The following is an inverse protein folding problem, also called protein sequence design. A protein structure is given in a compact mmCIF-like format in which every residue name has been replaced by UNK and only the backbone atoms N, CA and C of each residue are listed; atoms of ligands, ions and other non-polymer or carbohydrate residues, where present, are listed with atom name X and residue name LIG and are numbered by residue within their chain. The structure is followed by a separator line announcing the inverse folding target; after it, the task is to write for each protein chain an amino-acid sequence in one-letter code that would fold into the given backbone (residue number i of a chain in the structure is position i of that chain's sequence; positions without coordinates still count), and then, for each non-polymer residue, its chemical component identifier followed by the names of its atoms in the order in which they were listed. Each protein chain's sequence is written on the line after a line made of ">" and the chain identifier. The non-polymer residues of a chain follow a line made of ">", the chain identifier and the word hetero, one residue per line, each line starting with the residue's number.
data_IF_947464630883
#
_entry.id   IF_947464630883
#
_cell.length_a   1.000
_cell.length_b   1.000
_cell.length_c   1.000
_cell.angle_alpha   90.00
_cell.angle_beta   90.00
_cell.angle_gamma   90.00
#
_symmetry.space_group_name_H-M   'P 1'
#
loop_
_entity.id
_entity.type
_entity.pdbx_description
1 polymer ?
#
# COMPACT_ATOMS: atom_id res chain seq x y z
N UNK A 1 14.49 3.57 -32.74
CA UNK A 1 13.88 1.96 -32.15
C UNK A 1 13.73 2.67 -30.14
N UNK A 2 12.17 2.84 -30.53
CA UNK A 2 11.82 3.22 -30.02
C UNK A 2 10.88 1.58 -28.72
N UNK A 3 11.78 1.34 -27.32
CA UNK A 3 11.40 0.81 -26.40
C UNK A 3 10.17 0.78 -26.17
N UNK A 4 9.27 -0.08 -26.42
CA UNK A 4 7.75 0.08 -26.11
C UNK A 4 7.98 -0.37 -24.45
N UNK A 5 7.59 0.45 -23.82
CA UNK A 5 7.89 -0.03 -22.02
C UNK A 5 6.67 -0.82 -21.35
N UNK A 6 5.72 -1.35 -22.19
CA UNK A 6 4.87 -2.37 -22.39
C UNK A 6 5.25 -3.49 -22.75
N UNK A 7 6.38 -3.89 -23.42
CA UNK A 7 6.49 -5.18 -24.23
C UNK A 7 7.13 -6.28 -23.09
N UNK A 8 7.29 -6.08 -22.32
CA UNK A 8 8.34 -6.86 -21.12
C UNK A 8 6.85 -7.21 -20.05
N UNK A 9 6.29 -7.32 -20.20
CA UNK A 9 5.60 -7.57 -19.24
C UNK A 9 4.94 -9.22 -19.40
N UNK A 10 6.18 -9.83 -18.55
CA UNK A 10 6.09 -11.31 -18.67
C UNK A 10 4.91 -12.17 -18.11
N UNK A 11 4.24 -11.23 -16.99
CA UNK A 11 3.55 -12.20 -16.60
C UNK A 11 2.01 -11.45 -15.89
N UNK A 12 1.19 -11.07 -17.31
CA UNK A 12 0.57 -10.74 -17.34
C UNK A 12 -0.90 -11.22 -16.88
N UNK A 13 -0.87 -13.11 -17.02
CA UNK A 13 -2.21 -13.41 -16.71
C UNK A 13 -1.44 -15.11 -15.29
N UNK A 14 -2.43 -15.54 -14.70
CA UNK A 14 -1.83 -16.73 -13.45
C UNK A 14 -1.24 -17.82 -14.37
N UNK A 15 -1.44 -18.06 -15.75
CA UNK A 15 -1.44 -19.17 -16.27
C UNK A 15 0.58 -19.91 -16.55
N UNK A 16 1.13 -17.80 -16.20
CA UNK A 16 2.63 -17.60 -16.55
C UNK A 16 3.33 -17.91 -15.55
N UNK A 17 3.14 -19.04 -14.45
CA UNK A 17 4.05 -18.97 -13.00
C UNK A 17 4.78 -20.03 -13.05
N UNK A 18 5.77 -19.38 -12.78
CA UNK A 18 6.98 -20.48 -12.68
C UNK A 18 6.87 -21.77 -12.39
N UNK A 19 7.87 -22.96 -12.92
CA UNK A 19 7.71 -24.25 -12.16
C UNK A 19 7.97 -24.35 -11.05
N UNK A 20 6.89 -24.73 -9.97
CA UNK A 20 7.03 -25.16 -8.88
C UNK A 20 6.61 -24.01 -7.96
N UNK A 21 5.95 -23.46 -8.46
CA UNK A 21 5.59 -21.81 -7.76
C UNK A 21 4.05 -22.04 -7.46
N UNK A 22 3.81 -21.97 -6.26
CA UNK A 22 2.54 -22.30 -5.77
C UNK A 22 2.38 -20.62 -5.25
N UNK A 23 1.73 -19.79 -5.90
CA UNK A 23 1.30 -18.34 -5.67
C UNK A 23 0.45 -18.37 -4.52
N UNK A 24 -0.40 -19.18 -4.31
CA UNK A 24 -1.36 -19.04 -3.04
C UNK A 24 -0.91 -19.40 -1.89
N UNK A 25 0.27 -20.49 -1.86
CA UNK A 25 1.25 -20.43 -1.01
C UNK A 25 1.84 -19.50 -0.29
N UNK A 26 2.68 -18.75 -1.39
CA UNK A 26 3.29 -17.84 -1.09
C UNK A 26 2.64 -16.83 -0.99
N UNK A 27 1.49 -16.13 -1.46
CA UNK A 27 0.81 -15.25 -0.56
C UNK A 27 0.51 -15.33 0.72
N UNK A 28 0.01 -16.44 0.98
CA UNK A 28 -0.19 -17.33 2.48
C UNK A 28 0.73 -16.84 3.47
N UNK A 29 2.06 -17.02 3.12
CA UNK A 29 3.10 -16.74 4.18
C UNK A 29 3.75 -15.53 3.79
N UNK A 30 3.06 -15.00 3.10
CA UNK A 30 3.39 -13.19 3.03
C UNK A 30 2.54 -12.72 4.31
N UNK A 31 1.63 -12.86 4.19
CA UNK A 31 -0.04 -12.70 5.25
C UNK A 31 0.74 -12.87 6.27
N UNK A 32 1.50 -14.38 6.71
CA UNK A 32 1.31 -14.46 7.86
C UNK A 32 2.74 -13.85 8.72
N UNK A 33 3.76 -13.61 7.97
CA UNK A 33 4.64 -12.46 7.74
C UNK A 33 4.72 -11.47 8.38
N UNK A 34 3.89 -10.64 7.47
CA UNK A 34 3.15 -9.37 7.77
C UNK A 34 2.49 -9.39 9.16
N UNK A 35 1.79 -10.50 9.34
CA UNK A 35 1.26 -10.61 10.95
C UNK A 35 2.30 -10.52 12.00
N UNK A 36 2.98 -11.19 12.03
CA UNK A 36 3.90 -11.07 12.80
C UNK A 36 4.99 -9.91 13.22
N UNK A 37 4.85 -9.22 12.14
CA UNK A 37 5.39 -7.58 11.69
C UNK A 37 4.65 -6.27 12.42
N UNK A 38 3.45 -7.02 13.05
CA UNK A 38 2.37 -6.28 13.27
C UNK A 38 1.92 -5.31 12.54
N UNK A 39 1.40 -5.62 11.02
CA UNK A 39 0.31 -5.13 10.37
C UNK A 39 -0.51 -6.13 10.65
N UNK A 40 -2.22 -5.42 10.89
CA UNK A 40 -3.02 -5.99 11.31
C UNK A 40 -3.95 -6.44 10.09
N UNK A 41 -3.81 -5.92 9.12
CA UNK A 41 -4.30 -6.59 7.16
C UNK A 41 -3.34 -6.21 6.50
N UNK A 42 -2.78 -7.51 5.79
CA UNK A 42 -2.68 -6.87 3.94
C UNK A 42 -3.64 -7.57 2.87
N UNK A 43 -3.20 -7.40 1.81
CA UNK A 43 -3.76 -7.56 0.49
C UNK A 43 -3.17 -7.21 -0.59
N UNK A 44 -3.47 -8.02 -1.66
CA UNK A 44 -2.51 -7.99 -3.12
C UNK A 44 -3.92 -7.27 -4.23
N UNK A 45 -3.13 -6.02 -4.64
CA UNK A 45 -4.04 -6.13 -5.89
C UNK A 45 -3.41 -5.74 -7.18
N UNK A 46 -3.81 -5.70 -8.55
CA UNK A 46 -2.74 -5.15 -9.61
C UNK A 46 -2.29 -3.60 -9.53
N UNK A 47 -1.78 -3.16 -10.38
CA UNK A 47 -1.36 -1.66 -10.98
C UNK A 47 -2.50 -0.84 -11.82
N UNK A 48 -3.38 -1.50 -12.33
CA UNK A 48 -4.48 -0.54 -12.94
C UNK A 48 -5.21 0.59 -11.72
N UNK A 49 -4.76 1.68 -12.52
CA UNK A 49 -5.17 2.67 -11.46
C UNK A 49 -6.49 3.80 -12.86
N UNK A 50 -6.88 3.01 -13.68
CA UNK A 50 -7.34 3.88 -14.81
C UNK A 50 -8.44 4.44 -14.22
N UNK A 51 -9.42 3.92 -13.18
CA UNK A 51 -10.54 4.49 -12.54
C UNK A 51 -10.32 5.67 -11.53
N UNK A 52 -8.93 5.63 -11.04
CA UNK A 52 -8.69 6.94 -10.18
C UNK A 52 -7.95 8.13 -10.92
N UNK A 53 -7.38 7.68 -12.26
CA UNK A 53 -6.82 8.97 -13.05
C UNK A 53 -7.28 9.77 -13.39
N UNK A 54 -9.08 9.66 -13.54
CA UNK A 54 -9.61 10.80 -14.74
C UNK A 54 -10.22 11.86 -12.92
N UNK A 55 -10.31 11.27 -11.82
CA UNK A 55 -10.58 12.17 -10.27
C UNK A 55 -9.29 12.80 -9.98
N UNK A 56 -8.05 11.97 -10.09
CA UNK A 56 -6.89 12.46 -10.25
C UNK A 56 -6.80 14.02 -10.50
N UNK A 57 -6.67 13.81 -12.16
CA UNK A 57 -6.43 14.43 -12.80
C UNK A 57 -7.33 15.95 -12.85
N UNK A 58 -8.84 15.58 -12.66
CA UNK A 58 -9.77 16.77 -12.70
C UNK A 58 -9.29 17.83 -11.23
N UNK A 59 -8.92 17.07 -10.17
CA UNK A 59 -8.72 17.73 -8.74
C UNK A 59 -7.57 18.49 -9.46
N UNK A 60 -6.63 18.35 -9.34
CA UNK A 60 -5.32 18.86 -10.11
C UNK A 60 -5.70 19.97 -10.98
N UNK A 61 -6.55 19.90 -11.88
CA UNK A 61 -7.14 20.82 -12.92
C UNK A 61 -7.97 22.48 -12.43
N UNK A 62 -8.71 21.60 -11.31
CA UNK A 62 -9.34 22.54 -10.50
C UNK A 62 -8.57 23.31 -9.18
N UNK A 63 -7.16 22.87 -9.36
CA UNK A 63 -6.22 23.84 -8.34
C UNK A 63 -6.51 23.37 -7.08
N UNK A 64 -7.49 22.34 -6.78
CA UNK A 64 -7.36 21.95 -5.09
C UNK A 64 -5.98 21.54 -4.67
N UNK A 65 -4.59 21.21 -5.16
CA UNK A 65 -3.58 20.91 -4.76
C UNK A 65 -3.12 22.52 -4.04
N UNK A 66 -3.96 23.76 -4.19
CA UNK A 66 -3.12 24.82 -4.18
C UNK A 66 -1.76 24.75 -3.69
N UNK A 67 -1.27 25.09 -2.70
CA UNK A 67 0.30 25.33 -2.80
C UNK A 67 1.53 24.38 -2.85
N UNK A 68 0.73 22.99 -2.21
CA UNK A 68 1.09 21.65 -2.52
C UNK A 68 1.45 21.10 -3.68
N UNK A 69 2.40 22.06 -4.63
CA UNK A 69 2.97 21.38 -5.76
C UNK A 69 3.95 20.32 -6.26
N UNK A 70 4.00 19.71 -4.90
CA UNK A 70 4.61 18.31 -4.61
C UNK A 70 3.55 17.15 -5.63
N UNK A 71 2.25 17.24 -5.23
CA UNK A 71 1.07 16.15 -5.66
C UNK A 71 0.97 16.57 -7.78
N UNK A 72 1.28 17.76 -8.06
CA UNK A 72 1.16 17.99 -9.55
C UNK A 72 2.84 17.37 -10.16
N UNK A 73 3.86 17.41 -9.43
CA UNK A 73 5.15 16.67 -9.40
C UNK A 73 4.44 15.20 -9.50
N UNK A 74 5.16 14.39 -10.72
CA UNK A 74 5.19 12.99 -10.50
C UNK A 74 3.45 12.29 -10.70
N UNK A 75 3.00 13.37 -11.40
CA UNK A 75 1.47 12.13 -11.30
C UNK A 75 1.63 11.28 -12.29
N UNK A 76 2.32 11.18 -13.27
CA UNK A 76 2.54 10.12 -14.02
C UNK A 76 2.68 8.58 -13.25
N UNK A 77 4.00 9.51 -12.26
CA UNK A 77 4.00 7.59 -11.48
C UNK A 77 3.04 7.67 -10.47
N UNK A 78 2.06 8.52 -10.11
CA UNK A 78 1.03 8.20 -8.89
C UNK A 78 0.17 7.54 -9.97
N UNK A 79 -0.07 7.41 -10.98
CA UNK A 79 -1.21 6.85 -12.08
C UNK A 79 -1.04 5.72 -12.06
N UNK A 80 0.97 5.42 -12.89
CA UNK A 80 1.24 4.46 -13.03
C UNK A 80 1.96 3.59 -12.26
N UNK A 81 2.19 2.90 -11.38
CA UNK A 81 2.63 2.17 -10.88
C UNK A 81 4.47 1.92 -10.91
N UNK A 82 4.49 1.33 -12.67
CA UNK A 82 5.52 0.43 -13.14
C UNK A 82 6.56 1.89 -13.57
N UNK A 83 5.76 3.01 -13.87
CA UNK A 83 6.59 4.07 -13.73
C UNK A 83 7.97 4.72 -12.87
N UNK A 84 7.29 3.96 -11.88
CA UNK A 84 7.89 4.57 -10.30
C UNK A 84 9.13 3.06 -9.72
N UNK A 85 8.35 1.76 -10.06
CA UNK A 85 9.14 1.23 -9.93
C UNK A 85 8.89 -0.29 -11.50
N UNK A 86 9.75 -0.09 -11.82
CA UNK A 86 10.07 -1.55 -13.25
C UNK A 86 9.74 -2.55 -13.44
N UNK A 87 8.67 -2.94 -13.81
CA UNK A 87 8.23 -4.33 -14.40
C UNK A 87 7.19 -4.33 -12.89
N UNK A 88 7.08 -3.56 -11.97
CA UNK A 88 5.86 -3.86 -11.20
C UNK A 88 4.46 -4.43 -11.65
N UNK A 89 3.72 -5.62 -11.22
CA UNK A 89 2.75 -6.23 -11.83
C UNK A 89 1.90 -6.38 -10.44
N UNK A 90 2.29 -6.31 -9.47
CA UNK A 90 0.92 -6.51 -8.02
C UNK A 90 1.91 -5.48 -7.00
N UNK A 91 0.83 -5.39 -6.23
CA UNK A 91 1.20 -4.14 -5.00
C UNK A 91 0.84 -4.71 -4.18
N UNK A 92 1.08 -5.40 -3.22
CA UNK A 92 0.84 -5.69 -1.51
C UNK A 92 0.79 -4.49 -0.95
N UNK A 93 -0.89 -3.59 -0.44
CA UNK A 93 -0.83 -3.15 0.38
C UNK A 93 -0.93 -3.65 2.03
N UNK A 94 -0.68 -2.95 2.40
CA UNK A 94 -0.40 -3.11 3.95
C UNK A 94 -0.84 -1.79 4.99
N UNK A 95 -1.86 -2.56 5.95
CA UNK A 95 -2.12 -1.52 7.00
C UNK A 95 -1.80 -1.44 8.38
N UNK A 96 -1.67 -0.85 9.23
CA UNK A 96 -0.71 -0.94 10.83
C UNK A 96 -1.74 -0.06 11.76
N UNK A 97 -2.12 -0.44 12.34
CA UNK A 97 -2.70 -0.08 13.29
C UNK A 97 -2.19 1.13 14.18
N UNK A 98 -2.34 2.12 14.40
CA UNK A 98 -2.02 3.34 15.81
C UNK A 98 -2.56 3.57 16.99
N UNK A 99 -3.75 3.19 17.27
CA UNK A 99 -4.60 3.13 18.49
C UNK A 99 -4.59 2.02 19.31
N UNK A 100 -4.52 2.49 20.58
CA UNK A 100 -4.20 1.40 21.91
C UNK A 100 -5.30 1.07 21.87
N UNK A 101 -6.43 0.28 22.53
CA UNK A 101 -7.37 -0.74 22.97
C UNK A 101 -8.00 0.42 23.95
N UNK A 102 -6.77 0.61 25.14
CA UNK A 102 -7.18 1.48 25.98
C UNK A 102 -6.93 2.77 25.84
N UNK A 103 -6.74 3.60 25.06
CA UNK A 103 -7.05 4.85 24.75
C UNK A 103 -8.02 5.59 25.63
N UNK A 104 -8.09 6.52 26.41
CA UNK A 104 -8.98 7.70 26.58
C UNK A 104 -9.01 9.10 26.30
N UNK A 105 -9.25 8.87 24.63
CA UNK A 105 -9.51 10.55 24.13
C UNK A 105 -10.38 11.36 24.41
N UNK A 106 -11.98 11.00 25.35
CA UNK A 106 -12.68 11.89 25.95
C UNK A 106 -12.13 12.29 27.12
N UNK A 107 -11.42 11.52 28.01
CA UNK A 107 -10.82 11.98 29.38
C UNK A 107 -9.62 12.86 28.97
N UNK A 108 -8.61 12.99 27.73
CA UNK A 108 -7.75 14.05 27.81
C UNK A 108 -8.16 15.46 27.29
N UNK A 109 -9.35 14.80 26.52
CA UNK A 109 -9.62 16.86 25.67
C UNK A 109 -10.39 16.99 27.13
N UNK A 110 -10.92 16.27 28.28
CA UNK A 110 -11.54 17.20 29.12
C UNK A 110 -10.25 17.17 30.21
N UNK A 111 -9.16 17.29 30.27
CA UNK A 111 -8.57 17.89 30.82
C UNK A 111 -7.86 19.06 30.71
N UNK A 112 -7.79 19.71 31.51
CA UNK A 112 -7.54 21.70 31.38
C UNK A 112 -6.00 21.64 31.90
N UNK A 113 -5.40 20.67 31.96
CA UNK A 113 -3.76 20.63 32.54
C UNK A 113 -2.97 19.60 31.30
N UNK A 114 -4.00 19.01 29.99
CA UNK A 114 -2.79 18.24 29.11
C UNK A 114 -3.30 18.43 27.90
N UNK A 115 -2.07 18.45 27.03
CA UNK A 115 -2.76 18.77 25.67
C UNK A 115 -2.57 18.05 24.75
N UNK A 116 -4.17 18.04 24.31
CA UNK A 116 -3.79 16.82 22.94
C UNK A 116 -3.64 16.76 22.21
N UNK A 117 -2.38 15.83 21.86
CA UNK A 117 -1.47 15.46 20.69
C UNK A 117 -2.41 14.31 19.79
N UNK A 118 -2.08 14.60 18.20
CA UNK A 118 -3.03 13.51 17.39
C UNK A 118 -2.77 12.18 17.65
N UNK A 119 -3.07 11.81 17.80
CA UNK A 119 -2.38 9.61 17.97
C UNK A 119 -1.39 9.36 17.38
N UNK A 120 -1.35 9.93 15.90
CA UNK A 120 -0.85 9.44 14.93
C UNK A 120 0.79 9.44 14.95
N UNK A 121 0.70 10.94 15.44
CA UNK A 121 1.92 11.49 16.11
C UNK A 121 2.70 11.00 17.58
N UNK A 122 2.28 10.30 17.74
CA UNK A 122 2.28 9.94 19.69
C UNK A 122 3.27 8.54 19.31
N UNK A 123 5.06 8.63 20.28
CA UNK A 123 5.81 7.96 20.19
C UNK A 123 6.52 7.79 19.00
N UNK A 124 6.84 6.82 18.68
CA UNK A 124 8.15 6.88 17.11
C UNK A 124 7.39 7.34 16.33
N UNK A 125 8.50 8.00 15.35
CA UNK A 125 8.03 8.57 13.78
C UNK A 125 8.00 7.16 12.99
N UNK A 126 6.10 7.29 12.53
CA UNK A 126 5.50 5.69 11.99
C UNK A 126 6.17 6.12 10.55
N UNK A 127 6.67 6.86 9.96
CA UNK A 127 7.24 6.32 8.64
C UNK A 127 8.50 5.90 9.05
N UNK A 128 9.69 6.16 9.70
CA UNK A 128 10.58 4.72 10.06
C UNK A 128 10.01 3.60 10.23
N UNK A 129 9.02 3.57 11.17
CA UNK A 129 8.54 2.34 11.64
C UNK A 129 8.11 1.72 10.76
N UNK A 130 7.03 2.34 9.92
CA UNK A 130 6.36 1.64 9.01
C UNK A 130 7.19 0.99 7.69
N UNK A 131 8.27 1.67 7.48
CA UNK A 131 9.41 1.65 6.55
C UNK A 131 9.97 0.71 6.56
N UNK A 132 11.03 0.19 8.00
CA UNK A 132 11.72 -0.58 8.36
C UNK A 132 10.73 -1.93 8.72
N UNK A 133 9.63 -2.29 8.90
CA UNK A 133 8.53 -3.06 8.95
C UNK A 133 8.17 -3.43 7.76
N UNK A 134 8.04 -2.99 6.27
CA UNK A 134 8.05 -2.97 5.03
C UNK A 134 9.02 -3.62 4.31
N UNK A 135 10.20 -3.08 4.73
CA UNK A 135 11.43 -3.37 4.33
C UNK A 135 12.11 -4.90 4.49
N UNK A 136 11.66 -5.19 5.79
CA UNK A 136 12.20 -6.34 6.55
C UNK A 136 11.23 -7.30 6.19
N UNK A 137 9.82 -6.90 6.26
CA UNK A 137 8.79 -7.76 5.16
C UNK A 137 9.44 -8.30 3.87
N UNK A 138 9.97 -7.39 2.80
CA UNK A 138 10.25 -7.57 1.59
C UNK A 138 11.61 -8.39 1.72
N UNK A 139 12.56 -7.80 2.42
CA UNK A 139 13.86 -9.09 2.59
C UNK A 139 13.27 -10.61 3.18
N UNK A 140 12.18 -10.51 4.18
CA UNK A 140 12.13 -11.77 4.76
C UNK A 140 11.58 -12.78 3.18
N UNK A 141 10.13 -11.77 2.56
CA UNK A 141 9.47 -12.79 1.34
C UNK A 141 10.86 -12.98 0.51
N UNK A 142 11.91 -12.33 -0.48
CA UNK A 142 12.90 -12.21 -0.89
C UNK A 142 14.06 -14.21 -0.25
N UNK A 143 13.37 -14.05 0.95
CA UNK A 143 14.36 -15.05 1.34
C UNK A 143 13.71 -16.35 1.61
N UNK A 144 12.12 -16.53 1.63
CA UNK A 144 11.52 -17.30 1.08
C UNK A 144 11.57 -17.50 -0.34
N UNK A 145 11.58 -16.62 -0.97
CA UNK A 145 11.64 -16.68 -2.54
C UNK A 145 12.66 -17.33 -3.20
N UNK A 146 14.04 -17.25 -2.38
CA UNK A 146 15.60 -17.42 -2.70
C UNK A 146 15.88 -18.38 -3.76
N UNK A 147 15.62 -19.08 -3.56
CA UNK A 147 15.28 -20.84 -4.60
C UNK A 147 14.72 -20.62 -5.87
N UNK A 148 13.67 -19.91 -6.10
CA UNK A 148 12.51 -19.38 -7.34
C UNK A 148 13.06 -19.26 -8.57
N UNK A 149 12.83 -19.54 -9.44
CA UNK A 149 13.34 -18.68 -10.80
C UNK A 149 12.68 -18.43 -11.65
N UNK A 150 11.82 -17.20 -12.16
CA UNK A 150 12.71 -15.91 -11.85
C UNK A 150 13.12 -15.76 -10.58
N UNK A 151 13.86 -14.71 -10.35
CA UNK A 151 14.17 -13.59 -9.42
C UNK A 151 12.74 -12.58 -9.49
N UNK A 152 12.50 -12.84 -7.97
CA UNK A 152 11.08 -11.80 -7.98
C UNK A 152 12.04 -10.07 -7.27
N UNK A 153 11.27 -9.00 -7.38
CA UNK A 153 12.28 -7.78 -6.44
C UNK A 153 10.43 -7.63 -5.62
N UNK A 154 11.13 -6.53 -4.88
CA UNK A 154 10.02 -6.32 -3.59
C UNK A 154 10.45 -5.17 -3.31
N UNK A 155 9.83 -4.12 -3.71
CA UNK A 155 10.13 -2.74 -2.91
C UNK A 155 9.03 -2.11 -2.12
N UNK A 156 9.31 -1.33 -1.08
CA UNK A 156 8.93 -1.24 0.21
C UNK A 156 8.55 1.11 0.00
N UNK A 157 7.46 0.94 -0.20
CA UNK A 157 6.68 2.47 0.31
C UNK A 157 6.12 3.12 0.65
N UNK A 158 6.36 4.22 1.69
CA UNK A 158 5.40 5.01 2.39
C UNK A 158 5.34 5.93 2.52
N UNK A 159 4.00 6.79 2.57
CA UNK A 159 3.84 8.47 2.71
C UNK A 159 4.62 9.33 1.75
N UNK A 160 6.17 9.25 1.44
CA UNK A 160 6.72 10.26 0.89
C UNK A 160 6.42 9.51 -0.51
N UNK A 161 5.96 8.96 -1.18
CA UNK A 161 6.52 8.31 -2.74
C UNK A 161 4.86 8.79 -3.16
N UNK A 162 5.50 9.27 -4.20
CA UNK A 162 4.02 9.41 -4.96
C UNK A 162 3.20 8.02 -5.34
N UNK A 163 2.61 7.73 -4.70
CA UNK A 163 1.49 6.69 -4.28
C UNK A 163 0.68 7.27 -3.80
N UNK A 164 -0.35 6.24 -4.65
CA UNK A 164 -2.12 6.54 -4.01
C UNK A 164 -2.51 5.17 -3.32
N UNK A 165 -2.33 5.61 -2.12
CA UNK A 165 -2.44 5.02 -0.70
C UNK A 165 -3.18 4.42 -0.09
N UNK A 166 -4.16 5.45 -0.71
CA UNK A 166 -5.99 5.27 -0.19
C UNK A 166 -6.21 4.48 -1.44
N UNK A 167 -6.50 4.95 -2.66
CA UNK A 167 -7.00 4.13 -3.62
C UNK A 167 -6.40 2.77 -3.89
N UNK A 168 -5.42 2.22 -3.70
CA UNK A 168 -4.87 1.03 -3.55
C UNK A 168 -5.05 0.18 -2.28
N UNK A 169 -5.70 0.99 -1.75
CA UNK A 169 -5.91 0.20 0.09
C UNK A 169 -7.53 -0.23 -0.31
N UNK A 170 -8.04 0.62 -1.04
CA UNK A 170 -9.49 0.42 -1.41
C UNK A 170 -9.58 -0.46 -2.13
N UNK A 171 -8.86 -0.14 -3.30
CA UNK A 171 -8.76 -1.46 -4.53
C UNK A 171 -8.61 -2.81 -3.88
N UNK A 172 -7.79 -2.65 -3.17
CA UNK A 172 -7.15 -4.02 -2.60
C UNK A 172 -8.40 -4.53 -1.23
N UNK A 173 -9.03 -4.12 -0.87
CA UNK A 173 -10.23 -4.10 0.20
C UNK A 173 -10.03 -4.13 1.30
N UNK A 174 -8.53 -3.15 2.26
CA UNK A 174 -8.33 -2.94 2.80
C UNK A 174 -9.51 -2.17 3.66
N UNK A 175 -10.39 -1.35 3.18
CA UNK A 175 -11.34 -0.69 3.49
C UNK A 175 -12.01 0.13 2.46
N UNK A 176 -12.83 1.00 2.28
CA UNK A 176 -13.34 2.40 1.47
C UNK A 176 -12.90 3.58 2.20
N UNK A 177 -12.64 4.64 1.34
CA UNK A 177 -12.75 6.01 0.81
C UNK A 177 -13.89 6.75 2.03
N UNK A 178 -14.03 7.33 2.85
CA UNK A 178 -14.98 8.35 3.48
C UNK A 178 -15.58 9.52 2.73
N UNK A 179 -16.15 10.34 3.40
CA UNK A 179 -16.41 11.27 2.54
C UNK A 179 -15.58 12.68 3.17
N UNK A 180 -14.82 12.01 4.25
CA UNK A 180 -13.78 12.94 5.17
C UNK A 180 -12.37 12.34 4.50
N UNK A 181 -11.81 11.86 3.35
CA UNK A 181 -11.17 11.36 2.88
C UNK A 181 -10.08 10.44 3.30
N UNK A 182 -10.12 10.17 4.40
CA UNK A 182 -9.48 8.73 4.90
C UNK A 182 -9.92 7.41 4.46
N UNK A 183 -9.57 6.27 4.66
CA UNK A 183 -9.76 4.65 4.20
C UNK A 183 -10.16 4.45 5.44
N UNK A 184 -11.68 3.72 5.53
CA UNK A 184 -12.16 3.13 6.66
C UNK A 184 -12.47 1.87 6.48
N UNK A 185 -12.45 1.21 7.86
CA UNK A 185 -12.52 -0.40 7.73
C UNK A 185 -13.62 -0.26 8.66
N UNK A 186 -14.53 -1.14 9.12
CA UNK A 186 -15.38 -1.64 9.84
C UNK A 186 -15.37 -1.59 10.98
N UNK A 187 -13.84 -2.37 11.38
CA UNK A 187 -13.48 -2.72 12.48
C UNK A 187 -12.30 -2.24 13.20
N UNK A 188 -11.94 -1.38 12.42
CA UNK A 188 -10.59 -0.56 12.79
C UNK A 188 -10.76 0.98 12.41
N UNK A 189 -11.76 1.33 12.18
CA UNK A 189 -12.13 2.19 11.77
C UNK A 189 -11.29 3.17 10.97
N UNK A 190 -10.30 4.55 11.29
CA UNK A 190 -9.37 4.84 10.10
C UNK A 190 -8.16 5.35 11.12
N UNK A 191 -7.68 4.48 12.07
CA UNK A 191 -6.44 4.57 13.41
C UNK A 191 -5.97 3.70 12.45
N UNK A 192 -5.25 3.56 10.93
CA UNK A 192 -3.93 2.71 10.90
C UNK A 192 -3.35 4.00 9.96
N UNK A 193 -2.32 3.54 9.39
CA UNK A 193 -1.18 3.97 8.44
C UNK A 193 -0.99 2.78 7.79
N UNK A 194 -0.34 3.34 5.97
CA UNK A 194 -0.63 2.54 5.15
C UNK A 194 0.60 2.26 4.81
N UNK A 195 0.83 1.32 3.49
CA UNK A 195 2.02 1.24 3.20
C UNK A 195 1.77 0.38 2.25
N UNK A 196 2.86 0.39 1.21
CA UNK A 196 2.71 -0.53 0.12
C UNK A 196 4.62 -1.17 -0.24
N UNK A 197 4.09 -2.45 -0.73
CA UNK A 197 5.45 -3.26 -1.40
C UNK A 197 4.82 -3.16 -2.84
N UNK A 198 5.79 -2.81 -3.95
CA UNK A 198 5.68 -3.38 -5.44
C UNK A 198 6.56 -4.44 -5.08
N UNK A 199 5.80 -5.63 -6.73
CA UNK A 199 6.70 -6.06 -6.71
C UNK A 199 6.27 -6.90 -7.94
N UNK A 200 7.17 -7.66 -8.41
CA UNK A 200 6.94 -8.51 -10.19
C UNK A 200 6.38 -9.72 -10.01
N UNK A 201 5.89 -9.90 -8.81
CA UNK A 201 5.83 -11.29 -8.48
C UNK A 201 4.44 -11.46 -8.78
N UNK A 202 3.76 -12.95 -9.54
CA UNK A 202 2.40 -12.86 -9.92
C UNK A 202 1.36 -13.08 -8.82
N UNK A 203 1.29 -12.54 -7.86
CA UNK A 203 0.63 -12.96 -6.40
C UNK A 203 -1.07 -13.25 -7.28
N UNK A 204 -1.47 -13.79 -6.50
CA UNK A 204 -3.25 -13.73 -6.69
C UNK A 204 -3.71 -12.45 -5.83
N UNK A 205 -4.45 -11.86 -6.59
CA UNK A 205 -5.02 -10.59 -6.31
C UNK A 205 -6.46 -10.95 -5.39
N UNK A 206 -6.51 -10.34 -4.11
CA UNK A 206 -7.71 -10.02 -3.67
C UNK A 206 -8.75 -9.65 -4.04
N UNK A 207 -9.77 -10.59 -3.89
CA UNK A 207 -11.62 -10.27 -4.35
C UNK A 207 -11.94 -8.94 -3.60
N UNK A 208 -12.59 -7.72 -3.75
CA UNK A 208 -13.53 -7.28 -3.27
C UNK A 208 -14.75 -7.40 -3.36
N UNK A 209 -15.35 -7.66 -1.84
CA UNK A 209 -16.24 -8.03 -1.72
C UNK A 209 -17.39 -6.66 -2.05
N UNK A 210 -17.67 -6.14 -3.15
CA UNK A 210 -18.65 -5.25 -3.26
C UNK A 210 -19.82 -5.25 -2.42
N UNK A 211 -20.09 -4.78 -1.03
CA UNK A 211 -21.37 -4.93 -0.02
C UNK A 211 -22.05 -3.78 -0.58
#
# INVERSE_FOLDING_TARGET
>A
QTIDPFADNVFANDSDSPAGWDAHEVKRRILAQGAALGFDKLAVTDTDLSKEAPHVLSWLAEGFAGEMGYLERHVDKRLQPSLLEPSTCRIITARMQYLPADTQPIEVLESSDTAYISRYALGRDYHKVLRRRLAKLAEQINLTLADTQPKFAFRAFTDSAPVLEKALGEKSGLGWIGKHTLLLDKEAGSWFFLGEIFTNAPLPIDEVEVK
#
